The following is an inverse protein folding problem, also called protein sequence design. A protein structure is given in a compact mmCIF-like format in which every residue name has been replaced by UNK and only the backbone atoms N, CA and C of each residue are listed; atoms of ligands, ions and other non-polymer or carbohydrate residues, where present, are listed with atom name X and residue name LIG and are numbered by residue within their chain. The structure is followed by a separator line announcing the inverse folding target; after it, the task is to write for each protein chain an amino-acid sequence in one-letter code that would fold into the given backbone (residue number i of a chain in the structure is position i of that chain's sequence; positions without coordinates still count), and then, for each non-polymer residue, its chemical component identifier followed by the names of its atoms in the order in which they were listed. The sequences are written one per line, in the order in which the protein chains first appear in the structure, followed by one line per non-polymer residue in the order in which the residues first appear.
data_IF_515585679583
#
_entry.id   IF_515585679583
#
_cell.length_a   1.000
_cell.length_b   1.000
_cell.length_c   1.000
_cell.angle_alpha   90.00
_cell.angle_beta   90.00
_cell.angle_gamma   90.00
#
_symmetry.space_group_name_H-M   'P 1'
#
loop_
_entity.id
_entity.type
_entity.pdbx_description
1 polymer ?
#
# COMPACT_ATOMS: atom_id res chain seq x y z
N UNK A 1 6.94 21.15 -1.38
CA UNK A 1 7.08 22.56 -2.34
C UNK A 1 9.02 22.70 -2.20
N UNK A 2 9.44 23.22 -1.02
CA UNK A 2 10.52 24.00 -1.16
C UNK A 2 11.39 22.99 -1.93
N UNK A 3 11.10 21.55 -2.26
CA UNK A 3 12.05 20.73 -2.80
C UNK A 3 11.71 20.72 -3.76
N UNK A 4 10.75 21.34 -4.82
CA UNK A 4 10.18 21.05 -6.11
C UNK A 4 9.31 20.09 -6.27
N UNK A 5 8.63 19.63 -5.16
CA UNK A 5 7.28 18.37 -5.31
C UNK A 5 6.36 19.24 -5.54
N UNK A 6 5.66 18.85 -6.26
CA UNK A 6 4.43 18.91 -6.44
C UNK A 6 3.29 18.27 -5.54
N UNK A 7 2.41 18.99 -4.81
CA UNK A 7 1.85 18.64 -4.01
C UNK A 7 0.33 18.51 -4.08
N UNK A 8 -0.64 17.46 -3.92
CA UNK A 8 -2.06 17.75 -3.72
C UNK A 8 -2.71 17.16 -2.65
N UNK A 9 -3.36 18.16 -1.78
CA UNK A 9 -4.33 16.98 -1.08
C UNK A 9 -5.39 16.65 -1.63
N UNK A 10 -5.92 15.06 -1.19
CA UNK A 10 -6.68 13.95 -1.52
C UNK A 10 -7.96 14.19 -0.68
N UNK A 11 -7.39 14.09 0.26
CA UNK A 11 -8.71 13.93 1.41
C UNK A 11 -7.90 14.73 2.99
N UNK A 12 -8.92 15.28 3.87
CA UNK A 12 -8.59 16.13 5.00
C UNK A 12 -9.47 15.70 6.23
N UNK A 13 -9.07 14.89 7.35
CA UNK A 13 -10.74 15.08 8.12
C UNK A 13 -9.88 15.96 9.47
N UNK A 14 -10.83 17.11 9.62
CA UNK A 14 -10.36 17.78 11.19
C UNK A 14 -10.80 16.87 12.47
N UNK A 15 -10.43 17.25 12.89
CA UNK A 15 -9.94 16.94 14.64
C UNK A 15 -11.57 17.96 15.06
N UNK A 16 -12.28 16.97 16.06
CA UNK A 16 -13.45 17.51 17.06
C UNK A 16 -13.01 18.89 17.12
N UNK A 17 -12.06 18.95 17.80
CA UNK A 17 -11.83 20.54 18.98
C UNK A 17 -10.97 21.14 18.11
N UNK A 18 -9.93 20.57 17.38
CA UNK A 18 -9.01 21.42 16.80
C UNK A 18 -7.89 20.43 16.14
N UNK A 19 -7.05 21.03 15.30
CA UNK A 19 -5.94 20.18 14.05
C UNK A 19 -6.87 19.84 13.34
N UNK A 20 -5.38 18.48 12.35
CA UNK A 20 -6.10 17.41 11.89
C UNK A 20 -6.19 16.28 12.34
N UNK A 21 -7.37 15.08 12.12
CA UNK A 21 -7.51 13.98 12.21
C UNK A 21 -6.46 12.94 11.48
N UNK A 22 -6.86 12.89 10.30
CA UNK A 22 -6.22 12.31 9.25
C UNK A 22 -5.77 13.36 7.93
N UNK A 23 -4.90 13.00 7.53
CA UNK A 23 -4.26 14.14 5.81
C UNK A 23 -3.98 12.95 5.06
N UNK A 24 -4.57 12.72 3.59
CA UNK A 24 -3.65 12.49 2.46
C UNK A 24 -3.66 13.14 1.27
N UNK A 25 -1.95 13.04 1.10
CA UNK A 25 -1.32 13.96 0.04
C UNK A 25 -0.50 13.15 -1.04
N UNK A 26 -1.03 13.82 -2.18
CA UNK A 26 -0.46 13.31 -3.51
C UNK A 26 0.83 13.80 -3.38
N UNK A 27 2.02 13.41 -3.74
CA UNK A 27 3.53 14.16 -3.65
C UNK A 27 4.00 13.27 -5.18
N UNK A 28 4.25 14.44 -6.23
CA UNK A 28 4.98 13.75 -7.00
C UNK A 28 6.43 15.06 -7.45
N UNK A 29 7.41 13.95 -8.19
CA UNK A 29 8.65 14.31 -8.39
C UNK A 29 9.57 13.56 -8.44
N UNK A 30 10.95 13.95 -9.05
CA UNK A 30 11.66 13.08 -9.01
C UNK A 30 12.05 12.42 -7.52
N UNK A 31 12.46 11.04 -7.86
CA UNK A 31 12.79 9.95 -6.44
C UNK A 31 11.59 10.41 -5.34
N UNK A 32 10.39 11.09 -4.97
CA UNK A 32 9.80 10.84 -4.17
C UNK A 32 9.81 10.18 -3.00
N UNK A 33 9.23 9.00 -3.54
CA UNK A 33 8.94 7.55 -3.18
C UNK A 33 9.99 7.62 -1.81
N UNK A 34 11.27 7.72 -3.08
CA UNK A 34 12.31 6.70 -2.17
C UNK A 34 12.99 7.98 -1.34
N UNK A 35 12.57 8.72 -1.21
CA UNK A 35 12.78 10.04 -0.26
C UNK A 35 11.64 9.58 1.03
N UNK A 36 10.48 10.00 0.53
CA UNK A 36 9.89 10.06 1.66
C UNK A 36 9.64 8.72 2.33
N UNK A 37 10.04 8.11 1.78
CA UNK A 37 9.99 6.23 2.67
C UNK A 37 10.70 6.37 4.04
N UNK A 38 11.52 7.30 4.01
CA UNK A 38 12.46 7.59 5.43
C UNK A 38 11.50 8.17 6.31
N UNK A 39 10.54 8.88 5.94
CA UNK A 39 9.95 9.50 7.28
C UNK A 39 8.29 8.16 7.78
N UNK A 40 8.16 7.12 6.86
CA UNK A 40 6.96 6.21 7.19
C UNK A 40 7.48 5.46 8.93
N UNK A 41 6.11 5.83 9.18
CA UNK A 41 6.48 5.26 10.59
C UNK A 41 5.30 6.33 11.69
N UNK A 42 6.11 5.94 13.48
CA UNK A 42 5.28 6.78 13.70
C UNK A 42 5.99 8.53 14.88
N UNK A 43 5.52 8.86 14.69
CA UNK A 43 6.43 10.39 14.75
C UNK A 43 5.50 10.64 16.52
N UNK A 44 6.56 10.91 17.48
CA UNK A 44 6.27 11.42 18.48
C UNK A 44 6.23 12.97 18.95
N UNK A 45 5.32 13.83 19.14
CA UNK A 45 5.38 15.27 19.43
C UNK A 45 5.66 15.76 21.08
N UNK A 46 6.15 16.13 21.83
CA UNK A 46 5.86 16.68 23.23
C UNK A 46 6.05 17.85 23.08
N UNK A 47 4.69 18.39 24.04
CA UNK A 47 5.23 20.02 23.84
C UNK A 47 3.89 20.62 25.14
N UNK A 48 3.64 21.90 25.14
CA UNK A 48 2.85 22.60 25.95
C UNK A 48 1.63 22.59 25.40
N UNK A 49 0.08 21.95 25.20
CA UNK A 49 -0.74 21.83 24.38
C UNK A 49 -1.44 23.55 24.95
N UNK A 50 -1.21 24.14 23.46
CA UNK A 50 -2.60 25.42 23.53
C UNK A 50 -3.75 25.56 24.00
N UNK A 51 -4.33 24.34 23.74
CA UNK A 51 -5.58 23.82 24.16
C UNK A 51 -5.71 23.16 26.10
N UNK A 52 -4.69 23.24 26.34
CA UNK A 52 -4.81 22.66 28.00
C UNK A 52 -4.71 23.96 28.47
N UNK A 53 -6.17 24.52 29.32
CA UNK A 53 -6.17 26.23 29.97
C UNK A 53 -4.86 25.52 31.47
N UNK A 54 -4.26 24.55 31.84
CA UNK A 54 -3.38 24.22 32.94
C UNK A 54 -1.90 24.49 32.22
N UNK A 55 -1.91 24.51 31.08
CA UNK A 55 -0.47 24.24 29.64
C UNK A 55 0.42 23.58 30.36
N UNK A 56 -0.70 21.99 30.58
CA UNK A 56 0.36 20.76 31.16
C UNK A 56 1.05 20.46 30.03
N UNK A 57 2.28 19.47 30.12
CA UNK A 57 3.00 18.86 28.54
C UNK A 57 1.93 18.24 28.46
N UNK A 58 2.12 17.90 27.26
CA UNK A 58 1.32 16.61 26.74
C UNK A 58 2.17 16.04 25.43
N UNK A 59 1.66 14.21 25.50
CA UNK A 59 2.61 13.91 24.39
C UNK A 59 1.34 13.13 22.96
N UNK A 60 1.85 13.63 21.72
CA UNK A 60 0.50 13.20 21.01
C UNK A 60 1.85 12.87 19.93
N UNK A 61 1.35 11.56 19.35
CA UNK A 61 1.72 10.87 17.79
C UNK A 61 0.94 10.98 16.63
N UNK A 62 1.84 10.88 15.38
CA UNK A 62 1.04 10.81 14.26
C UNK A 62 1.97 9.86 13.05
N UNK A 63 1.13 8.70 13.02
CA UNK A 63 1.85 7.57 12.22
C UNK A 63 1.68 8.43 10.65
N UNK A 64 2.98 8.20 9.85
CA UNK A 64 2.81 8.78 8.64
C UNK A 64 2.87 7.19 8.06
N UNK A 65 2.13 6.95 6.59
CA UNK A 65 2.36 6.21 5.61
C UNK A 65 2.47 6.55 4.40
N UNK A 66 3.89 5.92 3.62
CA UNK A 66 4.08 6.67 2.78
C UNK A 66 4.24 5.17 1.25
N UNK A 67 3.06 5.43 0.46
CA UNK A 67 2.79 4.43 -0.47
C UNK A 67 3.05 4.53 -1.92
N UNK A 68 4.06 4.20 -2.64
CA UNK A 68 3.98 4.44 -4.29
C UNK A 68 2.53 4.50 -4.76
N UNK A 69 2.47 5.38 -5.63
CA UNK A 69 1.73 5.42 -6.79
C UNK A 69 1.86 4.61 -8.10
N UNK A 70 0.77 3.53 -8.49
CA UNK A 70 1.65 2.62 -9.83
C UNK A 70 0.44 2.83 -10.30
N UNK A 71 0.13 3.33 -11.61
CA UNK A 71 -0.88 3.58 -12.73
C UNK A 71 -0.82 2.56 -13.62
N UNK A 72 -0.59 0.95 -12.80
CA UNK A 72 -1.22 -0.09 -13.41
C UNK A 72 -2.93 -0.44 -13.21
N UNK A 73 -3.36 0.51 -13.84
CA UNK A 73 -5.16 -0.08 -14.53
C UNK A 73 -5.01 -0.75 -15.81
N UNK A 74 -4.19 -1.13 -16.36
CA UNK A 74 -3.86 -2.10 -17.01
C UNK A 74 -4.71 -3.35 -16.50
N UNK A 75 -5.73 -3.68 -17.05
CA UNK A 75 -6.94 -4.52 -17.10
C UNK A 75 -5.91 -5.95 -17.71
N UNK A 76 -6.39 -7.25 -17.03
CA UNK A 76 -5.19 -8.54 -17.39
C UNK A 76 -5.69 -8.42 -18.50
N UNK A 77 -4.74 -8.21 -19.59
CA UNK A 77 -4.88 -8.67 -21.30
C UNK A 77 -4.83 -10.54 -21.14
N UNK A 78 -5.66 -11.20 -21.06
CA UNK A 78 -5.89 -12.63 -21.65
C UNK A 78 -5.69 -12.84 -22.86
N UNK A 79 -4.17 -13.38 -23.48
CA UNK A 79 -3.48 -13.67 -24.73
C UNK A 79 -4.53 -14.98 -24.50
N UNK A 80 -5.15 -15.29 -25.94
CA UNK A 80 -5.56 -16.91 -26.21
C UNK A 80 -4.48 -17.93 -26.08
N UNK A 81 -3.36 -17.65 -26.49
CA UNK A 81 -2.26 -18.69 -26.20
C UNK A 81 -2.09 -19.28 -25.38
N UNK A 82 -2.17 -18.59 -24.07
CA UNK A 82 -2.00 -19.03 -22.58
C UNK A 82 -3.18 -19.69 -22.16
N UNK A 83 -4.19 -19.68 -22.66
CA UNK A 83 -5.55 -20.59 -22.42
C UNK A 83 -5.26 -22.00 -23.09
N UNK A 84 -5.75 -23.13 -22.52
CA UNK A 84 -5.84 -24.22 -22.44
C UNK A 84 -7.47 -24.09 -22.26
N UNK A 85 -8.08 -24.83 -23.37
CA UNK A 85 -9.82 -25.00 -23.61
C UNK A 85 -9.75 -26.60 -23.80
N UNK A 86 -10.22 -27.23 -23.11
CA UNK A 86 -10.61 -28.38 -22.92
C UNK A 86 -12.22 -28.43 -23.14
N UNK A 87 -12.54 -29.25 -23.81
CA UNK A 87 -14.71 -30.02 -24.00
C UNK A 87 -14.73 -31.21 -23.35
N UNK A 88 -16.12 -31.38 -22.57
CA UNK A 88 -16.08 -33.13 -22.28
C UNK A 88 -17.61 -32.80 -22.18
N UNK A 89 -18.43 -33.94 -21.97
CA UNK A 89 -19.66 -33.93 -21.48
C UNK A 89 -19.94 -33.92 -20.20
N UNK A 90 -21.10 -32.91 -20.40
CA UNK A 90 -21.60 -32.47 -19.22
C UNK A 90 -22.19 -33.51 -19.06
N UNK A 91 -21.77 -33.82 -17.26
CA UNK A 91 -22.10 -34.95 -16.14
C UNK A 91 -23.44 -34.36 -15.23
N UNK A 92 -25.00 -34.80 -15.41
CA UNK A 92 -25.58 -33.96 -14.43
C UNK A 92 -27.26 -34.88 -14.73
N UNK A 93 -27.96 -34.46 -13.72
CA UNK A 93 -29.61 -35.15 -13.88
C UNK A 93 -30.27 -34.16 -15.21
N UNK A 94 -30.01 -34.80 -16.45
CA UNK A 94 -30.81 -34.09 -17.33
C UNK A 94 -31.10 -34.92 -18.31
N UNK A 95 -32.15 -34.76 -19.29
CA UNK A 95 -32.71 -35.67 -20.49
C UNK A 95 -32.14 -36.15 -21.38
N UNK A 96 -31.99 -36.72 -22.73
CA UNK A 96 -31.08 -37.81 -23.27
C UNK A 96 -30.33 -36.10 -24.08
N UNK A 97 -30.91 -35.50 -23.98
CA UNK A 97 -29.88 -34.28 -25.05
C UNK A 97 -28.42 -33.86 -24.26
N UNK A 98 -28.46 -34.19 -22.51
CA UNK A 98 -27.41 -33.46 -21.27
C UNK A 98 -26.08 -34.58 -22.28
N UNK A 99 -26.45 -36.08 -22.16
CA UNK A 99 -25.74 -37.10 -22.76
C UNK A 99 -24.99 -37.10 -24.06
N UNK A 100 -25.61 -36.21 -24.44
CA UNK A 100 -24.87 -36.46 -26.36
C UNK A 100 -24.28 -35.80 -26.90
N UNK A 101 -23.82 -34.51 -26.30
CA UNK A 101 -23.22 -33.06 -26.96
C UNK A 101 -22.10 -32.96 -25.73
N UNK A 102 -21.09 -32.46 -26.45
CA UNK A 102 -19.52 -31.89 -25.50
C UNK A 102 -19.80 -30.31 -25.48
N UNK A 103 -20.65 -30.30 -24.58
CA UNK A 103 -21.09 -29.22 -24.10
C UNK A 103 -20.48 -28.20 -23.46
N UNK A 104 -19.82 -28.73 -22.09
CA UNK A 104 -18.57 -28.35 -20.68
C UNK A 104 -17.85 -28.23 -21.59
N UNK A 105 -17.22 -26.41 -21.13
CA UNK A 105 -15.96 -26.23 -21.16
C UNK A 105 -15.00 -26.23 -19.99
N UNK A 106 -13.83 -26.34 -19.93
CA UNK A 106 -12.89 -26.46 -18.81
C UNK A 106 -11.84 -25.44 -19.74
N UNK A 107 -11.45 -24.20 -18.90
CA UNK A 107 -10.57 -23.50 -19.36
C UNK A 107 -9.45 -23.41 -18.06
N UNK A 108 -7.85 -23.76 -18.63
CA UNK A 108 -7.22 -23.62 -17.94
C UNK A 108 -6.19 -22.52 -18.22
N UNK A 109 -5.73 -21.48 -17.29
CA UNK A 109 -5.07 -20.39 -17.78
C UNK A 109 -3.32 -21.08 -17.10
N UNK A 110 -2.70 -21.16 -18.37
CA UNK A 110 -1.21 -21.57 -18.08
C UNK A 110 -0.28 -20.91 -16.84
N UNK A 111 -0.16 -20.05 -17.19
CA UNK A 111 0.77 -18.90 -16.39
C UNK A 111 0.08 -18.51 -15.02
N UNK A 112 -1.11 -18.87 -14.79
CA UNK A 112 -1.52 -18.75 -13.38
C UNK A 112 -1.91 -20.43 -12.63
N UNK A 113 -2.30 -21.31 -14.04
CA UNK A 113 -2.64 -22.81 -13.05
C UNK A 113 -4.24 -22.27 -12.76
N UNK A 114 -5.08 -21.14 -12.61
CA UNK A 114 -6.21 -21.27 -12.46
C UNK A 114 -6.89 -21.71 -13.75
N UNK A 115 -8.06 -22.77 -13.24
CA UNK A 115 -9.11 -23.34 -13.73
C UNK A 115 -10.55 -23.17 -13.35
N UNK A 116 -10.89 -23.12 -14.59
CA UNK A 116 -12.56 -22.68 -14.64
C UNK A 116 -13.56 -23.63 -15.62
N UNK A 117 -14.55 -24.20 -14.99
CA UNK A 117 -15.09 -25.17 -15.89
C UNK A 117 -16.80 -24.66 -15.55
N UNK A 118 -17.62 -24.74 -16.91
CA UNK A 118 -18.73 -24.18 -17.42
C UNK A 118 -19.78 -25.17 -17.87
N UNK A 119 -20.81 -25.72 -17.68
CA UNK A 119 -21.74 -26.76 -17.98
C UNK A 119 -23.16 -26.23 -18.07
N UNK A 120 -23.33 -25.05 -17.87
CA UNK A 120 -24.88 -24.24 -17.67
C UNK A 120 -25.80 -24.39 -18.63
N UNK A 121 -25.04 -24.30 -19.60
CA UNK A 121 -25.62 -23.72 -21.09
C UNK A 121 -25.61 -24.81 -21.92
N UNK A 122 -26.82 -24.95 -23.18
CA UNK A 122 -26.32 -26.29 -24.00
C UNK A 122 -25.85 -26.08 -25.07
N UNK A 123 -25.18 -24.59 -25.25
CA UNK A 123 -24.40 -24.06 -25.88
C UNK A 123 -23.05 -24.27 -25.87
N UNK A 124 -21.84 -24.98 -26.51
CA UNK A 124 -20.67 -24.85 -26.27
C UNK A 124 -20.09 -23.31 -26.06
N UNK A 125 -20.47 -22.36 -26.97
CA UNK A 125 -19.76 -21.33 -27.31
C UNK A 125 -20.30 -20.53 -26.20
N UNK A 126 -21.68 -20.53 -25.62
CA UNK A 126 -22.38 -19.72 -24.54
C UNK A 126 -21.40 -20.11 -23.30
N UNK A 127 -20.85 -21.43 -22.51
CA UNK A 127 -20.09 -22.07 -21.74
C UNK A 127 -18.81 -21.70 -22.02
N UNK A 128 -17.92 -21.02 -23.09
CA UNK A 128 -16.90 -21.00 -23.20
C UNK A 128 -16.92 -19.46 -22.70
N UNK A 129 -17.90 -18.56 -23.21
CA UNK A 129 -17.90 -17.42 -23.05
C UNK A 129 -17.93 -16.84 -21.42
N UNK A 130 -18.51 -17.27 -21.38
CA UNK A 130 -19.00 -17.40 -19.18
C UNK A 130 -17.81 -18.04 -18.54
N UNK A 131 -16.98 -18.91 -19.01
CA UNK A 131 -15.77 -19.31 -18.15
C UNK A 131 -14.75 -18.76 -18.60
N UNK A 132 -14.76 -17.86 -19.93
CA UNK A 132 -13.86 -16.81 -20.00
C UNK A 132 -13.69 -15.54 -19.08
N UNK A 133 -15.64 -15.25 -18.90
CA UNK A 133 -15.70 -13.84 -17.97
C UNK A 133 -15.25 -14.34 -16.25
N UNK A 134 -15.48 -15.59 -15.81
CA UNK A 134 -14.96 -16.10 -14.44
C UNK A 134 -14.05 -16.38 -14.75
N UNK A 135 -12.94 -16.39 -15.67
CA UNK A 135 -11.89 -16.97 -15.52
C UNK A 135 -10.93 -15.00 -15.59
N UNK A 136 -11.33 -14.23 -15.94
CA UNK A 136 -10.63 -12.99 -15.75
C UNK A 136 -11.14 -11.79 -14.67
N UNK A 137 -12.01 -12.47 -13.92
CA UNK A 137 -12.61 -12.09 -12.61
C UNK A 137 -11.44 -12.82 -11.81
N UNK A 138 -11.02 -14.16 -11.73
CA UNK A 138 -10.29 -14.81 -10.84
C UNK A 138 -8.91 -14.32 -11.25
N UNK A 139 -8.30 -14.14 -12.09
CA UNK A 139 -7.11 -13.52 -12.24
C UNK A 139 -6.77 -12.42 -11.78
N UNK A 140 -7.62 -11.33 -11.96
CA UNK A 140 -8.18 -9.97 -11.15
C UNK A 140 -7.69 -10.07 -9.70
N UNK A 141 -9.00 -10.73 -9.23
CA UNK A 141 -8.68 -11.22 -7.94
C UNK A 141 -7.25 -11.77 -7.28
N UNK A 142 -6.53 -12.50 -7.64
CA UNK A 142 -5.26 -13.04 -7.46
C UNK A 142 -4.09 -11.86 -7.62
N UNK A 143 -4.57 -11.88 -8.78
CA UNK A 143 -3.52 -10.18 -9.34
C UNK A 143 -3.73 -9.03 -8.03
N UNK A 144 -4.28 -8.50 -7.45
CA UNK A 144 -5.16 -7.58 -6.86
C UNK A 144 -4.27 -8.29 -5.09
N UNK A 145 -4.36 -9.26 -5.09
CA UNK A 145 -4.04 -9.96 -3.73
C UNK A 145 -2.52 -9.90 -3.60
N UNK A 146 -1.53 -10.61 -4.49
CA UNK A 146 -0.49 -10.23 -4.84
C UNK A 146 0.03 -8.57 -4.91
N UNK A 147 -0.36 -8.33 -5.49
CA UNK A 147 -0.54 -6.46 -5.39
C UNK A 147 -0.75 -5.89 -3.89
N UNK A 148 -1.36 -6.34 -3.05
CA UNK A 148 -1.86 -6.32 -1.79
C UNK A 148 -0.66 -7.08 -0.59
N UNK A 149 -0.25 -8.35 -1.22
CA UNK A 149 0.96 -8.78 -0.27
C UNK A 149 2.36 -8.14 -0.91
N UNK A 150 2.47 -7.55 -1.76
CA UNK A 150 3.97 -6.77 -2.04
C UNK A 150 3.73 -5.54 -1.68
N UNK A 151 2.70 -4.74 -1.56
CA UNK A 151 2.08 -3.42 -0.43
C UNK A 151 2.27 -3.71 0.53
N UNK A 152 1.81 -4.47 0.84
CA UNK A 152 1.74 -5.14 2.61
C UNK A 152 3.87 -5.35 3.00
N UNK A 153 4.20 -5.62 2.37
CA UNK A 153 5.82 -6.52 2.72
C UNK A 153 6.53 -4.94 2.42
N UNK A 154 6.11 -3.72 1.33
CA UNK A 154 6.84 -2.54 1.35
C UNK A 154 6.30 -2.04 2.23
N UNK A 155 5.26 -2.04 2.81
CA UNK A 155 4.72 -1.13 4.26
C UNK A 155 5.07 -1.40 5.39
N UNK A 156 6.05 -2.53 5.40
CA UNK A 156 6.38 -3.13 6.66
C UNK A 156 5.34 -3.37 7.22
N UNK A 157 5.17 -4.71 8.88
CA UNK A 157 4.51 -4.37 9.86
C UNK A 157 3.52 -3.41 10.31
N UNK A 158 2.50 -3.28 10.12
CA UNK A 158 1.39 -2.01 11.11
C UNK A 158 2.33 -1.88 12.75
N UNK A 159 3.59 -1.31 13.20
CA UNK A 159 3.60 -0.62 14.40
C UNK A 159 2.81 -0.17 14.78
N UNK A 160 2.24 -0.45 16.26
CA UNK A 160 1.41 -0.09 16.84
C UNK A 160 1.92 1.47 17.51
N UNK A 161 0.85 2.43 17.32
CA UNK A 161 1.23 3.74 17.92
C UNK A 161 1.56 3.63 19.20
N UNK A 162 2.00 3.05 19.50
CA UNK A 162 2.34 3.46 21.95
C UNK A 162 4.02 3.70 21.56
N UNK A 163 4.37 4.19 22.94
CA UNK A 163 5.48 4.66 23.58
C UNK A 163 6.68 3.18 23.23
N UNK A 164 7.50 3.39 22.50
CA UNK A 164 8.62 2.53 22.00
C UNK A 164 9.04 2.16 20.76
N UNK A 165 7.73 2.59 20.25
CA UNK A 165 8.01 2.13 18.51
C UNK A 165 7.98 3.86 17.50
N UNK A 166 8.64 4.32 18.26
CA UNK A 166 8.34 5.84 17.69
C UNK A 166 9.63 6.04 16.66
N UNK A 167 9.60 6.07 14.91
CA UNK A 167 10.85 6.64 14.13
C UNK A 167 11.87 7.60 14.72
N UNK A 168 11.09 8.71 15.27
CA UNK A 168 11.46 10.08 15.52
C UNK A 168 10.66 10.74 16.67
N UNK A 169 11.30 11.60 17.61
CA UNK A 169 10.54 12.55 18.66
C UNK A 169 10.97 14.14 17.98
N UNK A 170 10.17 14.66 18.57
CA UNK A 170 9.80 16.13 18.22
C UNK A 170 9.53 16.34 20.06
N UNK A 171 10.31 17.07 20.99
CA UNK A 171 10.93 17.51 21.85
C UNK A 171 10.53 19.48 21.90
N UNK A 172 9.45 20.26 22.36
CA UNK A 172 9.51 21.30 22.18
C UNK A 172 9.97 21.87 23.80
N UNK A 173 9.34 21.34 24.69
CA UNK A 173 9.43 21.55 26.49
C UNK A 173 9.71 20.64 26.83
N UNK A 174 10.77 20.46 28.13
CA UNK A 174 11.11 21.94 28.81
C UNK A 174 12.62 22.68 27.70
N UNK A 175 12.88 21.58 26.99
CA UNK A 175 14.10 21.88 25.64
C UNK A 175 13.32 21.60 24.38
N UNK A 176 14.82 22.30 23.42
CA UNK A 176 14.14 21.99 22.23
C UNK A 176 15.17 21.02 21.40
N UNK A 177 14.76 20.19 20.89
CA UNK A 177 15.07 18.73 20.36
C UNK A 177 14.21 18.10 19.44
N UNK A 178 14.80 17.41 18.16
CA UNK A 178 14.26 16.25 17.35
C UNK A 178 15.30 15.35 17.00
N UNK A 179 15.21 13.95 17.53
CA UNK A 179 15.71 12.96 17.27
C UNK A 179 15.03 11.70 16.33
N UNK A 180 15.96 11.20 15.55
CA UNK A 180 15.53 10.09 14.85
C UNK A 180 16.32 9.30 15.71
N UNK A 181 15.77 7.42 16.35
CA UNK A 181 16.12 7.28 16.91
C UNK A 181 16.67 5.97 16.05
N UNK A 182 16.32 5.70 14.83
CA UNK A 182 17.22 4.76 14.13
C UNK A 182 18.55 5.22 13.48
N UNK A 183 18.89 6.14 13.60
CA UNK A 183 20.09 6.89 13.12
C UNK A 183 20.95 7.78 13.97
N UNK A 184 20.11 7.66 15.42
CA UNK A 184 20.37 8.55 16.23
C UNK A 184 20.70 10.08 15.69
N UNK A 185 20.59 10.91 14.62
CA UNK A 185 20.71 12.21 14.40
C UNK A 185 19.92 12.73 14.91
N UNK A 186 20.53 13.86 15.55
CA UNK A 186 19.61 14.91 16.05
C UNK A 186 19.86 16.36 16.14
N UNK A 187 18.66 17.49 16.48
CA UNK A 187 19.14 18.96 16.46
C UNK A 187 18.39 19.19 17.16
N UNK A 188 18.67 20.61 17.45
CA UNK A 188 18.01 21.58 18.23
C UNK A 188 17.14 22.37 18.15
N UNK A 189 17.38 22.66 16.62
CA UNK A 189 16.65 23.49 15.36
C UNK A 189 15.37 22.97 15.19
N UNK A 190 13.98 22.57 15.78
CA UNK A 190 12.76 22.24 15.97
C UNK A 190 11.89 22.85 14.82
N UNK A 191 11.88 24.15 14.93
CA UNK A 191 10.85 25.09 14.00
C UNK A 191 11.64 24.18 12.27
N UNK A 192 12.58 24.72 12.09
CA UNK A 192 13.53 24.17 11.17
C UNK A 192 12.59 22.65 10.83
N UNK A 193 13.01 21.87 11.26
CA UNK A 193 12.34 20.79 10.61
C UNK A 193 10.78 20.95 10.82
N UNK A 194 10.06 21.15 11.61
CA UNK A 194 8.67 20.94 11.61
C UNK A 194 8.56 22.41 10.40
N UNK A 195 9.15 22.97 9.97
CA UNK A 195 9.24 24.04 8.46
C UNK A 195 9.12 23.15 8.01
N UNK A 196 9.70 21.91 7.37
CA UNK A 196 10.26 21.06 6.01
C UNK A 196 11.94 20.50 5.90
N UNK A 197 12.74 21.60 6.94
CA UNK A 197 14.13 21.08 6.60
C UNK A 197 14.55 19.87 7.45
N UNK A 198 13.69 18.58 6.15
CA UNK A 198 13.93 17.19 6.84
C UNK A 198 15.08 16.19 5.86
N UNK A 199 15.82 17.30 5.21
CA UNK A 199 16.85 16.65 4.10
C UNK A 199 18.14 15.99 4.72
N UNK A 200 18.60 16.29 6.35
CA UNK A 200 19.84 15.50 7.29
C UNK A 200 19.09 14.25 7.45
N UNK A 201 17.53 14.49 7.91
CA UNK A 201 17.26 12.89 8.48
C UNK A 201 17.19 12.03 7.65
N UNK A 202 16.64 12.32 6.24
CA UNK A 202 16.37 11.97 4.96
C UNK A 202 17.94 10.89 4.87
N UNK A 203 18.88 12.07 4.79
CA UNK A 203 20.15 11.03 3.95
C UNK A 203 20.84 10.69 5.02
N UNK A 204 20.72 10.96 6.72
CA UNK A 204 20.96 10.00 7.61
C UNK A 204 20.69 8.53 7.15
N UNK A 205 19.65 8.71 7.43
CA UNK A 205 18.31 7.16 7.19
C UNK A 205 18.62 6.50 5.65
N UNK A 206 19.08 6.73 4.81
CA UNK A 206 19.41 6.36 3.42
C UNK A 206 21.13 5.89 3.96
N UNK A 207 21.65 6.32 4.26
CA UNK A 207 23.15 6.32 4.53
C UNK A 207 23.15 5.05 5.59
N UNK A 208 22.89 4.86 6.76
CA UNK A 208 22.39 4.03 7.50
C UNK A 208 22.36 2.85 6.97
N UNK A 209 20.67 3.19 6.08
CA UNK A 209 19.72 1.09 5.47
C UNK A 209 21.32 1.24 4.57
N UNK A 210 21.96 1.65 3.70
CA UNK A 210 23.19 1.00 2.95
C UNK A 210 24.25 0.60 3.75
N UNK A 211 24.26 0.61 4.40
CA UNK A 211 25.03 -0.13 5.82
C UNK A 211 24.51 -1.46 6.14
N UNK A 212 23.24 -1.14 6.37
CA UNK A 212 22.84 -2.41 6.79
C UNK A 212 22.49 -3.88 5.93
N UNK A 213 22.05 -3.26 4.88
CA UNK A 213 21.85 -3.59 3.48
C UNK A 213 23.07 -4.66 3.43
N UNK A 214 24.66 -3.99 3.05
CA UNK A 214 25.76 -4.24 2.68
C UNK A 214 26.49 -4.99 3.84
N UNK A 215 25.90 -4.73 5.34
CA UNK A 215 26.52 -6.03 6.40
C UNK A 215 25.44 -7.43 6.14
N UNK A 216 24.36 -7.70 5.86
CA UNK A 216 23.69 -9.34 5.52
C UNK A 216 23.84 -9.64 4.56
N UNK A 217 25.13 -9.16 3.14
CA UNK A 217 25.45 -9.79 2.43
C UNK A 217 26.92 -11.00 2.55
#
# INVERSE_FOLDING_TARGET
EKQGYKTQIIDEQHGEEAGLKSSTIHLSGDYAYGYLRSESGVHRIVRISPFDAQARRQTAFCSIRVTPETDNTDGVEIVDSDLRVDTYRASGAGGQHVNTTDSAVRITHMPTGIVVQCQNERSQHANKAQALRVLNARIIEVQEEKRREEMNAIQGSKSDIAFGSQIRSYVMHPYKMVKDHRTDHETSNVDAVLDGELQPFIEHWLRHRNRTETESQ
#
